data_IF_046133714437
#
_entry.id   IF_046133714437
#
_cell.length_a   1.000
_cell.length_b   1.000
_cell.length_c   1.000
_cell.angle_alpha   90.00
_cell.angle_beta   90.00
_cell.angle_gamma   90.00
#
_symmetry.space_group_name_H-M   'P 1'
#
loop_
_entity.id
_entity.type
_entity.pdbx_description
1 polymer ?
#
# COMPACT_ATOMS: atom_id res chain seq x y z
N UNK A 1 -12.03 2.45 21.05
CA UNK A 1 -10.59 2.18 20.78
C UNK A 1 -9.19 2.35 22.16
N UNK A 2 -9.66 2.79 23.35
CA UNK A 2 -9.05 2.58 24.44
C UNK A 2 -8.82 1.43 25.22
N UNK A 3 -10.15 0.97 25.53
CA UNK A 3 -10.27 -0.41 25.67
C UNK A 3 -9.68 -1.43 25.00
N UNK A 4 -9.38 -1.32 23.87
CA UNK A 4 -8.91 -2.41 22.49
C UNK A 4 -7.26 -1.44 22.72
N UNK A 5 -6.96 -0.63 23.03
CA UNK A 5 -5.58 -0.37 23.20
C UNK A 5 -4.44 -1.20 24.63
N UNK A 6 -5.78 -0.74 25.52
CA UNK A 6 -5.73 -1.47 27.28
C UNK A 6 -5.49 -3.13 27.38
N UNK A 7 -6.46 -3.73 26.05
CA UNK A 7 -6.59 -5.34 25.85
C UNK A 7 -5.45 -5.45 24.90
N UNK A 8 -4.71 -4.80 24.42
CA UNK A 8 -3.71 -5.17 23.29
C UNK A 8 -2.14 -4.91 23.92
N UNK A 9 -1.91 -3.87 24.61
CA UNK A 9 -0.66 -3.85 25.61
C UNK A 9 -0.92 -4.68 26.77
N UNK A 10 -1.77 -5.22 27.69
CA UNK A 10 -1.79 -5.67 28.40
C UNK A 10 -1.58 -7.55 27.86
N UNK A 11 -1.48 -8.01 26.33
CA UNK A 11 -1.22 -9.41 25.85
C UNK A 11 0.04 -8.76 25.41
N UNK A 12 0.90 -8.01 25.40
CA UNK A 12 1.93 -7.86 24.95
C UNK A 12 3.34 -8.85 25.70
N UNK A 13 3.40 -10.05 24.73
CA UNK A 13 4.27 -10.83 25.74
C UNK A 13 5.80 -10.81 25.90
N UNK A 14 6.99 -11.31 26.50
CA UNK A 14 7.86 -10.43 27.16
C UNK A 14 9.01 -10.65 25.36
N UNK A 15 8.73 -12.04 24.81
CA UNK A 15 9.74 -11.95 23.64
C UNK A 15 9.24 -11.05 22.37
N UNK A 16 7.97 -10.32 22.75
CA UNK A 16 7.64 -8.76 21.34
C UNK A 16 8.59 -7.72 22.40
N UNK A 17 8.40 -7.67 23.35
CA UNK A 17 9.58 -6.86 24.61
C UNK A 17 10.56 -6.68 23.55
N UNK A 18 11.47 -8.26 23.63
CA UNK A 18 12.45 -8.68 24.01
C UNK A 18 12.91 -8.33 22.21
N UNK A 19 12.13 -8.52 21.27
CA UNK A 19 12.36 -8.03 20.02
C UNK A 19 12.45 -6.74 19.71
N UNK A 20 11.02 -6.04 20.64
CA UNK A 20 11.39 -4.22 20.10
C UNK A 20 12.78 -3.81 20.54
N UNK A 21 13.44 -4.39 21.44
CA UNK A 21 14.22 -3.55 22.07
C UNK A 21 15.37 -4.30 21.28
N UNK A 22 15.75 -5.51 21.24
CA UNK A 22 16.79 -5.54 20.18
C UNK A 22 16.74 -5.72 18.55
N UNK A 23 15.71 -5.83 17.96
CA UNK A 23 15.85 -5.16 16.39
C UNK A 23 15.15 -3.46 16.03
N UNK A 24 14.62 -2.55 17.17
CA UNK A 24 14.46 -1.74 17.10
C UNK A 24 15.27 -0.69 18.10
N UNK A 25 15.61 -1.08 19.23
CA UNK A 25 16.35 -0.30 20.21
C UNK A 25 15.29 0.35 21.01
N UNK A 26 14.19 -0.04 20.55
CA UNK A 26 12.69 0.88 21.99
C UNK A 26 13.53 0.31 22.90
N UNK A 27 12.94 1.50 24.06
CA UNK A 27 13.02 1.66 25.51
C UNK A 27 11.78 1.18 25.88
N UNK A 28 11.76 0.07 27.42
CA UNK A 28 10.42 -0.21 27.70
C UNK A 28 9.60 1.21 28.11
N UNK A 29 10.08 2.02 28.20
CA UNK A 29 9.21 3.84 28.42
C UNK A 29 8.77 3.55 27.22
N UNK A 30 9.48 3.56 25.84
CA UNK A 30 9.21 3.78 24.62
C UNK A 30 8.21 3.05 24.35
N UNK A 31 8.17 1.74 24.46
CA UNK A 31 6.94 1.11 24.10
C UNK A 31 5.64 0.88 24.72
N UNK A 32 5.73 1.37 26.52
CA UNK A 32 4.70 2.00 27.19
C UNK A 32 3.96 3.38 26.30
N UNK A 33 4.90 4.58 26.40
CA UNK A 33 4.99 5.83 25.85
C UNK A 33 3.75 5.88 24.29
N UNK A 34 4.37 4.86 23.56
CA UNK A 34 3.76 4.46 22.06
C UNK A 34 2.62 3.29 22.56
N UNK A 35 2.42 3.06 23.17
CA UNK A 35 1.20 2.01 23.90
C UNK A 35 1.14 0.70 22.83
N UNK A 36 2.42 0.62 22.25
CA UNK A 36 2.76 -0.68 21.40
C UNK A 36 1.71 -2.14 22.25
N UNK A 37 1.27 -2.69 21.25
CA UNK A 37 0.42 -4.05 22.12
C UNK A 37 0.87 -5.01 21.53
N UNK A 38 -0.04 -6.54 21.62
CA UNK A 38 -0.21 -7.44 20.81
C UNK A 38 -1.28 -7.73 20.71
N UNK A 39 -1.54 -8.34 19.36
CA UNK A 39 -3.08 -8.74 19.24
C UNK A 39 -2.91 -10.42 19.19
N UNK A 40 -3.80 -10.78 20.28
CA UNK A 40 -3.09 -12.66 20.08
C UNK A 40 -3.57 -12.96 19.11
N UNK A 41 -3.24 -14.83 18.69
CA UNK A 41 -3.66 -15.47 17.58
C UNK A 41 -5.14 -16.04 17.71
N UNK A 42 -5.77 -16.35 18.65
CA UNK A 42 -7.26 -16.19 18.64
C UNK A 42 -8.01 -15.23 17.99
N UNK A 43 -8.66 -16.07 16.71
CA UNK A 43 -9.66 -15.31 16.34
C UNK A 43 -10.79 -14.37 16.64
N UNK A 44 -11.08 -14.81 17.81
CA UNK A 44 -12.65 -14.35 18.53
C UNK A 44 -11.82 -13.69 19.72
N UNK A 45 -10.83 -13.30 20.50
CA UNK A 45 -10.49 -13.17 21.80
C UNK A 45 -10.72 -11.89 21.91
N UNK A 46 -10.22 -10.60 20.74
CA UNK A 46 -10.60 -10.01 21.14
C UNK A 46 -12.34 -9.35 20.49
N UNK A 47 -12.81 -10.05 20.39
CA UNK A 47 -15.09 -9.93 19.91
C UNK A 47 -15.00 -10.18 21.52
N UNK A 48 -14.67 -11.17 22.18
CA UNK A 48 -14.94 -12.05 23.73
C UNK A 48 -15.01 -10.80 24.43
N UNK A 49 -13.85 -10.13 24.79
CA UNK A 49 -13.10 -9.16 25.07
C UNK A 49 -13.56 -7.55 25.03
N UNK A 50 -14.60 -7.56 23.67
CA UNK A 50 -14.97 -6.37 23.56
C UNK A 50 -16.52 -6.00 24.16
N UNK A 51 -16.97 -7.98 23.79
CA UNK A 51 -18.16 -7.82 24.49
C UNK A 51 -18.57 -8.05 25.76
N UNK A 52 -17.50 -8.59 26.71
CA UNK A 52 -17.23 -8.78 28.24
C UNK A 52 -17.21 -7.11 28.73
N UNK A 53 -16.38 -6.01 28.00
CA UNK A 53 -16.48 -5.25 28.37
C UNK A 53 -17.38 -3.85 28.03
N UNK A 54 -18.94 -4.62 26.99
CA UNK A 54 -19.72 -3.74 27.39
C UNK A 54 -20.36 -2.85 25.82
N UNK A 55 -19.75 -3.39 25.11
CA UNK A 55 -19.71 -3.28 23.65
C UNK A 55 -20.44 -3.84 22.72
N UNK A 56 -21.63 -3.24 22.07
CA UNK A 56 -22.36 -3.99 21.38
C UNK A 56 -21.71 -4.79 20.20
N UNK A 57 -22.46 -5.84 19.28
CA UNK A 57 -21.75 -6.46 18.69
C UNK A 57 -21.81 -5.85 17.44
N UNK A 58 -22.56 -4.80 17.17
CA UNK A 58 -22.78 -4.02 15.82
C UNK A 58 -21.55 -2.66 16.24
N UNK A 59 -21.46 -1.78 17.43
CA UNK A 59 -20.03 -1.08 17.42
C UNK A 59 -18.94 -1.82 17.34
N UNK A 60 -18.87 -3.17 17.83
CA UNK A 60 -17.51 -3.92 16.92
C UNK A 60 -17.11 -4.26 16.10
N UNK A 61 -18.39 -4.29 14.72
CA UNK A 61 -18.04 -4.59 13.35
C UNK A 61 -18.20 -3.20 12.75
N UNK A 62 -18.76 -2.13 13.13
CA UNK A 62 -18.55 -0.89 13.07
C UNK A 62 -17.15 0.01 13.25
N UNK A 63 -16.10 -1.04 14.24
CA UNK A 63 -14.95 -0.56 14.58
C UNK A 63 -13.93 -0.71 13.20
N UNK A 64 -14.28 -1.30 12.47
CA UNK A 64 -13.03 -1.75 11.41
C UNK A 64 -11.66 -2.71 12.25
N UNK A 65 -12.11 -3.32 13.60
CA UNK A 65 -11.38 -3.62 14.58
C UNK A 65 -11.25 -5.53 13.60
N UNK A 66 -12.56 -5.69 13.29
CA UNK A 66 -12.74 -7.27 12.56
C UNK A 66 -12.98 -7.53 11.57
N UNK A 67 -12.87 -8.39 10.65
CA UNK A 67 -13.12 -8.63 9.60
C UNK A 67 -14.44 -9.66 9.34
N UNK A 68 -15.14 -9.41 8.82
CA UNK A 68 -16.74 -10.30 8.89
C UNK A 68 -16.79 -11.35 7.27
N UNK A 69 -15.78 -11.91 7.41
CA UNK A 69 -15.67 -12.57 6.43
C UNK A 69 -16.41 -13.90 5.69
N UNK A 70 -17.32 -14.63 6.66
CA UNK A 70 -18.23 -15.30 6.44
C UNK A 70 -19.09 -15.15 7.87
N UNK A 71 -19.69 -13.93 7.69
CA UNK A 71 -20.39 -13.36 8.86
C UNK A 71 -20.29 -13.43 10.41
N UNK A 72 -18.98 -13.94 10.65
CA UNK A 72 -18.52 -14.30 11.92
C UNK A 72 -17.42 -13.36 12.28
N UNK A 73 -17.34 -12.10 13.19
CA UNK A 73 -16.46 -11.46 13.75
C UNK A 73 -15.22 -11.88 14.40
N UNK A 74 -14.24 -11.80 12.96
CA UNK A 74 -12.68 -12.30 13.27
C UNK A 74 -11.65 -11.02 13.60
N UNK A 75 -10.92 -11.28 14.58
CA UNK A 75 -9.99 -10.48 14.79
C UNK A 75 -9.21 -10.23 13.36
N UNK A 76 -8.55 -8.88 13.16
CA UNK A 76 -7.76 -8.37 11.93
C UNK A 76 -6.49 -8.99 12.10
N UNK A 77 -5.86 -8.75 13.19
CA UNK A 77 -4.67 -8.58 13.78
C UNK A 77 -4.43 -9.59 14.15
N UNK A 78 -3.92 -11.31 13.82
CA UNK A 78 -3.60 -12.53 14.56
C UNK A 78 -2.32 -12.25 14.52
N UNK A 79 -1.40 -11.92 15.92
CA UNK A 79 -0.43 -12.77 15.83
C UNK A 79 0.37 -11.46 15.21
N UNK A 80 0.11 -10.64 15.95
CA UNK A 80 0.85 -9.39 15.33
C UNK A 80 0.82 -8.27 16.36
N UNK A 81 2.17 -7.42 16.42
CA UNK A 81 2.28 -6.31 17.03
C UNK A 81 1.51 -5.11 16.36
N UNK A 82 0.99 -4.36 17.76
CA UNK A 82 0.40 -3.19 17.38
C UNK A 82 0.46 -1.94 17.38
N UNK A 83 0.60 -1.02 16.75
CA UNK A 83 1.17 0.08 17.23
C UNK A 83 -0.30 1.31 16.77
N UNK A 84 -0.61 1.83 17.74
CA UNK A 84 -1.96 2.74 17.69
C UNK A 84 -1.23 3.94 17.21
N UNK A 85 -1.79 5.03 16.71
CA UNK A 85 -1.89 6.19 16.09
C UNK A 85 -2.50 6.96 16.88
N UNK A 86 -2.11 7.70 17.80
CA UNK A 86 -2.53 8.33 18.45
C UNK A 86 -3.12 10.02 17.94
N UNK A 87 -3.75 10.43 18.78
CA UNK A 87 -4.52 11.69 18.76
C UNK A 87 -4.62 12.91 19.70
N UNK A 88 -4.50 13.67 20.34
CA UNK A 88 -4.61 14.54 21.43
C UNK A 88 -4.76 12.97 22.50
N UNK A 89 -3.51 12.26 22.69
CA UNK A 89 -3.38 11.23 23.01
C UNK A 89 -4.20 9.82 23.52
N UNK A 90 -5.10 9.96 22.51
CA UNK A 90 -5.87 8.99 22.21
C UNK A 90 -6.05 8.20 21.19
N UNK A 91 -5.81 6.68 21.68
CA UNK A 91 -5.78 5.99 20.29
C UNK A 91 -6.53 6.20 19.03
N UNK A 92 -6.99 6.56 17.79
CA UNK A 92 -7.78 6.68 16.69
C UNK A 92 -7.60 5.60 16.00
N UNK A 93 -6.62 5.27 15.42
CA UNK A 93 -6.41 4.04 14.37
C UNK A 93 -5.08 2.85 15.09
N UNK A 94 -4.91 1.65 14.15
CA UNK A 94 -3.75 0.71 14.31
C UNK A 94 -3.76 0.47 12.89
N UNK A 95 -2.47 -0.16 13.19
CA UNK A 95 -1.67 -1.25 12.55
C UNK A 95 -1.18 -1.83 12.78
N UNK A 96 -0.82 -3.36 12.39
CA UNK A 96 -0.28 -4.44 13.15
C UNK A 96 1.07 -4.81 12.03
N UNK A 97 1.97 -5.12 12.78
CA UNK A 97 2.90 -5.50 12.08
C UNK A 97 3.13 -7.35 12.08
N UNK A 98 3.24 -8.08 11.09
CA UNK A 98 3.89 -9.28 11.21
C UNK A 98 4.72 -9.92 11.82
N UNK A 99 4.13 -10.83 12.83
CA UNK A 99 5.49 -11.75 13.62
C UNK A 99 5.44 -12.94 12.80
N UNK A 100 6.79 -13.58 13.45
CA UNK A 100 6.67 -15.57 13.62
C UNK A 100 5.60 -16.13 13.74
N UNK A 101 4.53 -15.48 14.98
CA UNK A 101 3.37 -16.15 15.23
C UNK A 101 2.37 -15.67 14.64
N UNK A 102 2.00 -14.42 13.23
CA UNK A 102 1.21 -14.26 12.80
C UNK A 102 0.51 -15.44 11.38
N UNK A 103 -0.86 -15.44 12.39
CA UNK A 103 -1.89 -16.83 11.59
C UNK A 103 -1.28 -17.20 9.98
N UNK A 104 -1.11 -17.92 9.91
CA UNK A 104 -1.17 -18.04 8.37
C UNK A 104 -2.46 -17.58 7.38
N UNK A 105 -2.43 -17.52 6.25
CA UNK A 105 -2.96 -16.37 5.04
C UNK A 105 -3.31 -15.08 5.64
N UNK A 106 -2.65 -14.41 6.57
CA UNK A 106 -2.76 -13.51 6.65
C UNK A 106 -1.44 -12.53 6.54
N UNK A 107 -1.56 -12.27 5.00
CA UNK A 107 -0.52 -11.87 3.82
C UNK A 107 -0.11 -10.14 4.24
N UNK A 108 0.78 -9.73 3.86
CA UNK A 108 1.58 -8.34 4.18
C UNK A 108 2.36 -8.41 5.75
N UNK A 109 3.37 -7.40 5.12
CA UNK A 109 4.52 -7.21 6.27
C UNK A 109 3.43 -6.48 7.12
N UNK A 110 2.40 -5.33 6.98
CA UNK A 110 1.78 -4.58 7.45
C UNK A 110 0.04 -4.70 7.46
N UNK A 111 -0.52 -4.89 8.23
CA UNK A 111 -2.20 -4.33 7.61
C UNK A 111 -2.67 -3.54 8.67
N UNK A 112 -3.61 -2.74 8.20
CA UNK A 112 -3.68 -1.37 8.42
C UNK A 112 -5.25 -1.64 8.92
N UNK A 113 -5.99 -1.05 10.25
CA UNK A 113 -7.44 -1.17 10.09
C UNK A 113 -8.18 -0.80 9.11
N UNK A 114 -9.62 -1.37 9.20
CA UNK A 114 -10.51 -1.33 8.11
C UNK A 114 -11.09 0.39 7.96
N UNK A 115 -10.58 1.18 7.14
CA UNK A 115 -11.72 2.08 7.11
C UNK A 115 -13.01 1.61 6.57
N UNK A 116 -13.99 2.42 7.29
CA UNK A 116 -15.42 1.88 7.78
C UNK A 116 -15.84 2.91 6.76
N UNK A 117 -16.86 3.10 5.65
CA UNK A 117 -17.71 4.44 5.16
C UNK A 117 -17.42 6.22 5.62
N UNK A 118 -16.17 6.11 5.64
CA UNK A 118 -15.95 7.40 6.63
C UNK A 118 -15.84 7.95 7.46
N UNK A 119 -16.59 6.90 8.49
CA UNK A 119 -16.24 6.88 9.84
C UNK A 119 -14.79 7.16 11.01
N UNK A 120 -14.37 6.16 9.87
CA UNK A 120 -12.46 6.04 10.29
C UNK A 120 -11.44 6.24 9.23
N UNK A 121 -10.88 7.03 9.74
CA UNK A 121 -10.06 7.72 9.03
C UNK A 121 -8.90 7.58 9.24
N UNK A 122 -7.65 7.33 8.31
CA UNK A 122 -6.06 6.68 9.51
C UNK A 122 -5.68 8.50 9.04
N UNK A 123 -5.15 8.86 11.01
CA UNK A 123 -4.77 10.31 10.79
C UNK A 123 -3.23 10.30 10.37
N UNK A 124 -2.24 10.92 10.41
CA UNK A 124 -1.13 11.02 10.37
C UNK A 124 0.02 10.50 11.56
N UNK A 125 0.96 9.48 11.35
CA UNK A 125 1.29 8.75 12.46
C UNK A 125 2.18 9.90 12.99
N UNK A 126 2.34 9.66 14.18
CA UNK A 126 3.18 11.17 14.78
C UNK A 126 2.77 12.60 15.01
N UNK A 127 1.30 12.66 14.66
CA UNK A 127 0.57 14.10 14.64
C UNK A 127 1.26 14.65 16.14
N UNK A 128 0.74 13.96 17.11
CA UNK A 128 0.81 14.09 18.53
C UNK A 128 1.97 14.67 18.82
N UNK A 129 3.34 14.55 18.40
CA UNK A 129 4.78 15.36 18.61
C UNK A 129 4.86 16.05 18.01
N UNK A 130 4.45 16.68 16.93
CA UNK A 130 4.36 18.21 16.32
C UNK A 130 4.00 18.95 17.40
N UNK A 131 5.22 20.07 17.40
CA UNK A 131 5.93 20.91 18.42
C UNK A 131 5.31 22.24 17.37
N UNK A 132 4.92 23.63 17.99
CA UNK A 132 5.07 24.89 16.83
C UNK A 132 6.67 25.23 17.25
N UNK A 133 7.21 25.79 16.27
CA UNK A 133 8.29 26.09 16.66
C UNK A 133 9.28 25.18 16.48
N UNK A 134 9.19 24.03 16.87
CA UNK A 134 10.28 22.84 16.80
C UNK A 134 10.70 22.41 15.20
N UNK A 135 11.54 21.78 15.09
CA UNK A 135 12.08 20.94 13.86
C UNK A 135 11.05 20.02 13.66
N UNK A 136 10.63 19.32 12.51
CA UNK A 136 9.69 18.11 12.00
C UNK A 136 10.64 17.15 11.53
N UNK A 137 10.65 16.12 11.76
CA UNK A 137 11.47 15.32 10.75
C UNK A 137 9.91 14.37 9.79
N UNK A 138 10.25 14.16 9.20
CA UNK A 138 9.59 13.19 8.51
C UNK A 138 10.25 11.59 7.67
N UNK A 139 9.67 10.61 8.27
CA UNK A 139 10.59 9.07 8.02
C UNK A 139 9.50 8.12 7.10
N UNK A 140 9.86 7.57 6.92
CA UNK A 140 8.94 6.69 5.47
C UNK A 140 8.20 5.44 6.70
N UNK A 141 9.05 4.92 7.84
CA UNK A 141 8.45 3.76 9.21
C UNK A 141 7.81 4.18 10.10
N UNK A 142 7.37 3.48 10.91
CA UNK A 142 6.48 3.61 11.77
C UNK A 142 7.17 3.31 12.99
N UNK A 143 8.76 2.34 12.67
CA UNK A 143 9.71 2.22 13.71
C UNK A 143 10.76 3.48 13.74
N UNK A 144 10.67 3.84 12.48
CA UNK A 144 11.61 5.43 12.48
C UNK A 144 11.35 6.32 13.41
N UNK A 145 9.69 6.46 13.07
CA UNK A 145 9.13 7.64 13.68
C UNK A 145 9.11 7.54 15.31
N UNK A 146 9.38 6.69 15.59
CA UNK A 146 9.23 6.06 17.28
C UNK A 146 10.33 5.87 17.63
N UNK A 147 11.98 5.76 17.05
CA UNK A 147 12.87 5.96 17.90
C UNK A 147 13.22 7.42 17.58
N UNK A 148 12.89 7.73 16.55
CA UNK A 148 13.10 9.40 16.41
C UNK A 148 12.29 10.05 17.84
N UNK A 149 11.02 9.61 17.87
CA UNK A 149 10.60 9.94 19.18
C UNK A 149 11.18 10.01 20.58
N UNK A 150 11.86 8.70 20.20
CA UNK A 150 12.68 8.60 21.34
C UNK A 150 13.83 9.05 21.66
N UNK A 151 14.25 9.41 20.85
CA UNK A 151 15.50 10.65 20.80
C UNK A 151 15.35 12.05 21.09
N UNK A 152 14.22 12.02 21.29
CA UNK A 152 13.30 13.50 21.49
C UNK A 152 13.02 14.58 20.25
N UNK A 153 12.94 13.75 19.33
CA UNK A 153 12.63 14.67 18.24
C UNK A 153 11.18 14.44 17.59
N UNK A 154 10.66 15.31 17.23
CA UNK A 154 9.48 15.13 17.03
C UNK A 154 9.08 14.72 15.72
N UNK A 155 8.49 13.87 15.07
CA UNK A 155 8.69 12.92 13.97
C UNK A 155 6.78 12.56 13.28
N UNK A 156 6.97 12.77 11.80
CA UNK A 156 5.63 12.35 11.43
C UNK A 156 6.05 11.27 10.42
N UNK A 157 5.15 10.01 10.06
CA UNK A 157 5.41 8.92 9.17
C UNK A 157 3.91 8.87 8.11
N UNK A 158 4.36 8.85 6.48
CA UNK A 158 2.88 8.33 6.52
C UNK A 158 2.56 6.56 6.14
N UNK A 159 3.20 6.10 6.95
CA UNK A 159 3.55 4.70 7.12
C UNK A 159 3.79 3.50 6.04
N UNK A 160 4.24 4.22 4.79
CA UNK A 160 4.20 3.82 3.58
C UNK A 160 5.27 5.05 2.68
N UNK A 161 5.86 4.83 1.52
CA UNK A 161 6.56 6.06 0.81
C UNK A 161 5.57 6.80 0.88
N UNK A 162 4.81 7.43 0.79
CA UNK A 162 4.33 8.84 0.47
C UNK A 162 2.81 8.94 1.49
N UNK A 163 2.63 10.18 1.57
CA UNK A 163 1.06 10.02 2.04
C UNK A 163 0.01 10.45 1.16
N UNK A 164 -1.27 9.83 1.57
CA UNK A 164 -1.96 9.67 1.23
C UNK A 164 -3.06 11.00 0.67
N UNK A 165 -3.25 10.86 -0.77
CA UNK A 165 -3.69 12.21 -1.52
C UNK A 165 -5.23 13.17 -0.59
N UNK A 166 -5.82 12.30 -0.10
CA UNK A 166 -6.66 12.95 1.18
C UNK A 166 -6.43 13.37 2.56
N UNK A 167 -4.75 13.14 3.19
CA UNK A 167 -4.13 13.51 4.25
C UNK A 167 -3.18 14.75 3.62
N UNK A 168 -3.07 15.05 2.43
CA UNK A 168 -2.00 15.86 2.09
C UNK A 168 -2.31 17.16 2.79
N UNK A 169 -3.90 17.54 2.94
CA UNK A 169 -4.38 18.89 3.59
C UNK A 169 -3.62 19.33 5.16
N UNK A 170 -3.86 17.92 5.89
CA UNK A 170 -3.40 17.77 7.33
C UNK A 170 -2.06 17.46 7.07
N UNK A 171 -1.17 17.07 6.30
CA UNK A 171 0.26 16.87 6.82
C UNK A 171 0.73 18.07 6.02
N UNK A 172 -0.03 18.89 5.64
CA UNK A 172 0.54 20.75 4.93
C UNK A 172 0.01 21.46 6.30
N UNK A 173 -0.66 21.28 6.89
CA UNK A 173 -0.66 21.94 8.05
C UNK A 173 -0.53 21.42 9.40
N UNK A 174 0.28 20.46 9.56
CA UNK A 174 1.14 19.85 10.44
C UNK A 174 2.20 20.10 10.16
N UNK A 175 2.76 20.36 9.18
CA UNK A 175 4.30 20.84 8.96
C UNK A 175 4.26 22.12 8.67
N UNK A 176 3.52 23.09 8.17
CA UNK A 176 3.37 24.05 8.69
C UNK A 176 3.12 24.86 10.24
N UNK A 177 3.59 24.53 11.34
CA UNK A 177 3.50 24.41 13.03
C UNK A 177 5.34 24.29 12.90
N UNK A 178 5.97 23.24 12.03
CA UNK A 178 7.49 23.42 12.32
C UNK A 178 8.01 24.68 12.52
N UNK A 179 9.30 24.78 12.60
CA UNK A 179 10.38 26.09 12.11
C UNK A 179 11.31 25.45 10.81
N UNK A 180 11.36 23.95 10.91
CA UNK A 180 12.46 23.92 9.45
C UNK A 180 11.91 21.81 9.69
N UNK A 181 11.55 21.30 8.23
CA UNK A 181 11.33 20.64 8.02
C UNK A 181 12.19 19.46 7.55
N UNK A 182 12.62 18.53 7.55
CA UNK A 182 13.52 17.24 7.30
C UNK A 182 13.06 15.90 7.19
N UNK A 183 13.31 15.71 5.57
CA UNK A 183 12.90 14.04 5.25
C UNK A 183 14.00 13.27 5.07
N UNK A 184 14.05 12.97 6.19
CA UNK A 184 14.51 11.51 5.87
C UNK A 184 14.20 10.27 6.10
N UNK A 185 14.39 9.72 5.24
CA UNK A 185 13.78 8.55 4.38
C UNK A 185 15.14 7.12 4.38
N UNK A 186 14.91 5.90 4.02
CA UNK A 186 15.73 4.61 3.17
C UNK A 186 16.80 4.73 2.62
N UNK A 187 17.74 4.87 3.32
CA UNK A 187 18.79 4.85 2.20
C UNK A 187 19.61 3.51 1.52
N UNK A 188 18.59 3.11 0.08
CA UNK A 188 18.59 1.44 -0.54
C UNK A 188 19.01 2.07 -2.00
N UNK A 189 19.36 0.76 -2.34
CA UNK A 189 19.65 1.01 -4.01
C UNK A 189 18.94 1.25 -4.74
N UNK A 190 17.68 0.95 -4.70
CA UNK A 190 16.47 1.65 -5.60
C UNK A 190 16.02 2.54 -5.63
N UNK A 191 16.48 3.56 -4.57
CA UNK A 191 16.00 4.72 -4.89
C UNK A 191 14.35 5.25 -4.28
N UNK A 192 13.57 4.19 -3.48
CA UNK A 192 12.36 4.08 -3.32
C UNK A 192 11.66 5.03 -2.30
N UNK A 193 12.23 4.96 -1.53
CA UNK A 193 12.42 5.78 -0.39
C UNK A 193 12.84 7.49 -0.59
N UNK A 194 14.27 7.82 -1.35
CA UNK A 194 14.54 9.04 -2.18
C UNK A 194 13.54 9.29 -2.78
N UNK A 195 12.55 8.96 -3.78
CA UNK A 195 12.04 8.95 -4.90
C UNK A 195 10.63 9.89 -3.97
N UNK A 196 10.34 8.80 -3.11
CA UNK A 196 9.09 9.15 -2.52
C UNK A 196 8.98 10.32 -1.11
N UNK A 197 10.27 10.76 -0.63
CA UNK A 197 10.95 12.04 -0.34
C UNK A 197 10.97 13.33 -0.81
N UNK A 198 11.28 13.08 -2.31
CA UNK A 198 11.17 13.75 -3.71
C UNK A 198 10.10 14.47 -3.77
N UNK A 199 8.81 13.46 -3.85
CA UNK A 199 7.31 13.79 -4.23
C UNK A 199 6.44 14.39 -2.68
N UNK A 200 7.08 13.92 -1.52
CA UNK A 200 6.30 14.48 -0.44
C UNK A 200 6.95 15.91 -0.13
N UNK A 201 8.40 16.40 -0.15
CA UNK A 201 8.64 17.17 -0.06
C UNK A 201 8.46 18.25 -1.27
N UNK A 202 8.24 17.95 -2.74
CA UNK A 202 7.76 19.00 -3.38
C UNK A 202 6.12 19.42 -3.48
N UNK A 203 5.78 18.24 -2.76
CA UNK A 203 3.94 18.46 -2.35
C UNK A 203 4.02 19.87 -1.34
N UNK A 204 4.88 19.86 -0.28
CA UNK A 204 5.58 20.60 0.61
C UNK A 204 5.73 21.95 0.45
N UNK A 205 6.65 22.11 -0.89
CA UNK A 205 7.48 23.09 -1.33
C UNK A 205 6.35 23.55 -1.89
N UNK A 206 5.10 23.05 -2.82
CA UNK A 206 3.90 23.79 -3.92
C UNK A 206 3.12 24.62 -2.65
N UNK A 207 2.91 24.40 -1.32
CA UNK A 207 2.61 24.68 -0.41
C UNK A 207 2.92 25.85 0.46
N UNK A 208 3.90 26.22 0.25
CA UNK A 208 4.72 27.29 0.67
C UNK A 208 5.72 26.90 1.99
N UNK A 209 5.77 25.49 2.05
CA UNK A 209 7.03 25.29 3.26
C UNK A 209 8.54 25.11 2.43
N UNK A 210 9.15 25.08 3.03
CA UNK A 210 11.01 24.79 2.98
C UNK A 210 11.12 23.54 3.33
N UNK A 211 10.71 22.06 2.83
CA UNK A 211 11.33 20.98 3.47
C UNK A 211 12.97 20.64 2.57
N UNK A 212 13.69 19.83 3.59
CA UNK A 212 14.92 19.99 3.06
C UNK A 212 15.09 18.00 3.11
N UNK A 213 15.61 17.69 2.08
CA UNK A 213 16.62 16.09 1.77
C UNK A 213 17.44 15.73 2.93
N UNK A 214 17.28 14.99 4.13
CA UNK A 214 18.75 14.31 4.71
C UNK A 214 18.78 13.25 3.90
N UNK A 215 19.97 13.27 4.27
CA UNK A 215 21.02 11.49 3.38
C UNK A 215 21.54 10.68 4.86
N UNK A 216 20.84 9.68 4.80
CA UNK A 216 21.47 8.53 6.10
C UNK A 216 22.64 8.24 5.48
N UNK A 217 23.87 8.38 6.22
CA UNK A 217 25.33 7.70 5.56
C UNK A 217 24.88 5.83 5.71
N UNK A 218 25.95 5.69 4.27
CA UNK A 218 25.86 4.44 4.35
C UNK A 218 26.78 3.75 4.18
N UNK A 219 27.53 2.71 4.86
CA UNK A 219 28.62 2.09 4.89
C UNK A 219 28.97 0.99 3.68
N UNK A 220 30.02 1.22 2.94
CA UNK A 220 30.65 0.62 1.79
C UNK A 220 30.00 -1.22 2.15
N UNK A 221 29.39 -1.85 0.82
CA UNK A 221 28.53 -2.69 0.97
C UNK A 221 27.24 -3.17 1.93
N UNK A 222 27.01 -1.89 2.51
CA UNK A 222 25.28 -1.89 2.78
C UNK A 222 24.20 -2.01 2.14
N UNK A 223 23.93 -2.58 2.03
CA UNK A 223 22.11 -2.74 0.46
C UNK A 223 21.29 -1.63 1.28
N UNK A 224 21.04 -0.95 2.61
CA UNK A 224 20.03 -0.13 3.24
C UNK A 224 20.41 0.28 4.51
N UNK A 225 20.18 1.26 5.03
CA UNK A 225 20.42 1.90 6.09
C UNK A 225 19.06 2.52 6.39
N UNK A 226 18.31 2.62 7.64
CA UNK A 226 17.45 3.70 7.98
C UNK A 226 17.57 4.28 8.72
N UNK A 227 16.65 5.25 9.70
CA UNK A 227 16.81 5.81 10.77
C UNK A 227 17.07 5.38 12.04
N UNK A 228 15.94 4.06 11.80
CA UNK A 228 16.37 2.88 13.07
C UNK A 228 18.02 2.90 13.16
N UNK A 229 18.34 2.14 12.32
CA UNK A 229 19.63 2.00 12.42
C UNK A 229 20.50 3.02 12.92
N UNK A 230 20.31 4.24 11.69
CA UNK A 230 21.71 5.20 12.36
C UNK A 230 21.43 5.35 14.02
N UNK A 231 20.40 5.77 14.23
CA UNK A 231 19.98 6.01 15.73
C UNK A 231 20.60 5.12 16.80
N UNK A 232 20.33 3.70 16.24
CA UNK A 232 20.77 2.95 16.95
C UNK A 232 22.72 2.31 16.90
N UNK A 233 22.88 2.74 15.74
CA UNK A 233 24.11 2.86 15.50
C UNK A 233 25.19 4.17 16.00
N UNK A 234 24.47 4.50 17.37
CA UNK A 234 24.83 5.75 17.69
C UNK A 234 24.54 7.06 17.43
N UNK A 235 24.09 7.66 16.07
CA UNK A 235 24.31 8.86 15.93
C UNK A 235 22.65 9.23 16.14
N UNK A 236 23.14 10.78 16.24
CA UNK A 236 21.82 12.01 16.36
C UNK A 236 21.14 12.25 15.06
N UNK A 237 20.09 12.70 14.78
CA UNK A 237 19.30 13.09 14.09
C UNK A 237 19.24 14.49 13.24
N UNK A 238 20.03 15.13 14.06
CA UNK A 238 20.37 16.58 13.94
C UNK A 238 21.84 16.53 13.34
N UNK A 239 22.48 15.73 13.22
CA UNK A 239 23.71 15.51 12.40
C UNK A 239 23.51 15.22 10.99
N UNK A 240 22.80 15.49 10.83
CA UNK A 240 22.13 15.15 9.21
C UNK A 240 21.91 16.33 8.62
N UNK A 241 21.36 17.58 9.34
CA UNK A 241 20.46 18.80 9.08
C UNK A 241 21.72 19.64 8.23
N UNK A 242 22.66 19.58 8.94
CA UNK A 242 23.66 20.49 7.95
C UNK A 242 24.10 20.30 6.73
N UNK A 243 23.77 19.02 6.24
CA UNK A 243 23.94 18.65 4.85
C UNK A 243 23.06 18.15 4.14
N UNK A 244 21.85 18.71 4.69
CA UNK A 244 20.39 18.43 4.15
C UNK A 244 20.45 19.86 2.75
N UNK A 245 19.79 18.93 2.04
CA UNK A 245 19.28 19.45 0.57
C UNK A 245 18.06 19.98 0.14
N UNK A 246 17.78 21.26 0.08
CA UNK A 246 16.13 21.81 -0.03
C UNK A 246 16.08 20.99 -1.41
N UNK A 247 14.33 20.62 -1.02
CA UNK A 247 14.05 19.75 -2.43
C UNK A 247 14.12 19.67 -3.73
N UNK A 248 13.67 21.61 -4.01
CA UNK A 248 13.95 21.69 -5.65
C UNK A 248 15.34 21.84 -6.05
N UNK A 249 16.66 21.54 -5.31
CA UNK A 249 17.39 22.45 -5.72
C UNK A 249 17.98 20.56 -5.64
N UNK A 250 17.54 19.89 -5.19
CA UNK A 250 17.76 17.96 -5.50
C UNK A 250 17.75 17.29 -7.01
N UNK A 251 18.90 16.69 -7.15
CA UNK A 251 19.26 16.26 -8.44
C UNK A 251 17.81 15.39 -9.60
N UNK A 252 16.57 14.62 -8.37
CA UNK A 252 15.54 14.33 -9.23
C UNK A 252 14.92 14.96 -8.81
N UNK A 253 14.74 16.66 -8.58
CA UNK A 253 13.22 16.92 -8.55
C UNK A 253 12.69 16.94 -9.82
N UNK A 254 13.53 17.84 -11.06
CA UNK A 254 13.00 18.41 -11.93
C UNK A 254 12.17 17.07 -12.48
N UNK A 255 12.89 15.58 -12.55
CA UNK A 255 12.72 14.12 -12.99
C UNK A 255 10.93 14.06 -12.72
N UNK A 256 10.92 13.99 -11.33
CA UNK A 256 9.86 13.81 -10.49
C UNK A 256 8.86 15.04 -10.36
N UNK A 257 9.01 15.86 -10.50
CA UNK A 257 8.08 17.18 -11.33
C UNK A 257 7.36 16.70 -12.91
N UNK A 258 8.18 16.37 -13.75
CA UNK A 258 7.88 15.80 -15.32
C UNK A 258 7.04 14.74 -14.70
N UNK A 259 7.22 13.68 -14.17
CA UNK A 259 6.43 12.65 -14.07
C UNK A 259 5.09 12.68 -13.40
N UNK A 260 4.94 13.37 -12.56
CA UNK A 260 3.81 13.84 -11.76
C UNK A 260 2.64 14.69 -12.75
N UNK A 261 3.59 15.74 -13.26
CA UNK A 261 2.47 16.00 -14.35
C UNK A 261 2.16 15.11 -15.69
N UNK A 262 2.64 14.36 -15.92
CA UNK A 262 2.70 13.03 -17.09
C UNK A 262 1.76 12.13 -16.68
N UNK A 263 1.69 11.89 -14.99
CA UNK A 263 0.56 11.19 -14.37
C UNK A 263 -0.43 11.91 -14.19
N UNK A 264 -0.72 13.37 -13.88
CA UNK A 264 -1.84 13.91 -13.52
C UNK A 264 -2.86 14.28 -15.34
N UNK A 265 -2.31 14.45 -16.37
CA UNK A 265 -2.35 14.60 -17.67
C UNK A 265 -2.97 13.03 -18.13
N UNK A 266 -2.58 11.60 -17.55
CA UNK A 266 -2.87 10.99 -17.90
C UNK A 266 -4.06 10.30 -17.17
N UNK A 267 -4.24 10.67 -15.91
CA UNK A 267 -5.56 10.76 -15.20
C UNK A 267 -6.65 11.76 -15.60
N UNK A 268 -6.45 12.93 -16.33
CA UNK A 268 -7.68 13.58 -16.65
C UNK A 268 -7.99 13.14 -18.20
N UNK A 269 -7.57 12.42 -18.61
CA UNK A 269 -7.86 11.59 -19.87
C UNK A 269 -8.90 10.67 -19.42
N UNK A 270 -8.23 9.76 -18.58
CA UNK A 270 -8.99 8.98 -18.25
C UNK A 270 -10.21 9.50 -17.48
N UNK A 271 -10.29 10.38 -16.71
CA UNK A 271 -11.50 11.06 -16.44
C UNK A 271 -12.66 11.63 -17.08
N UNK A 272 -12.28 12.37 -17.94
CA UNK A 272 -12.73 12.99 -19.55
C UNK A 272 -13.39 11.73 -20.30
N UNK A 273 -12.45 10.59 -20.54
CA UNK A 273 -12.99 8.84 -21.06
C UNK A 273 -14.41 8.41 -20.71
N UNK A 274 -14.17 8.65 -19.21
CA UNK A 274 -15.43 7.58 -18.55
C UNK A 274 -16.39 8.79 -18.00
N UNK A 275 -16.20 10.26 -18.27
CA UNK A 275 -17.13 11.02 -18.33
C UNK A 275 -18.18 11.03 -19.58
N UNK A 276 -17.37 11.25 -20.69
CA UNK A 276 -17.95 10.46 -22.11
C UNK A 276 -18.58 9.66 -21.78
N UNK A 277 -17.89 8.46 -21.77
CA UNK A 277 -18.99 7.18 -21.40
C UNK A 277 -20.06 6.86 -20.42
N UNK A 278 -19.97 7.49 -19.32
CA UNK A 278 -21.50 7.94 -18.82
C UNK A 278 -22.31 8.79 -18.97
N UNK A 279 -22.29 9.75 -19.86
CA UNK A 279 -22.68 11.03 -20.67
C UNK A 279 -23.82 9.83 -21.47
N UNK A 280 -22.97 9.11 -22.39
CA UNK A 280 -23.30 8.26 -23.76
C UNK A 280 -24.26 7.70 -23.08
N UNK A 281 -24.06 6.70 -21.85
CA UNK A 281 -25.11 5.86 -21.41
C UNK A 281 -26.63 6.74 -20.85
N UNK A 282 -26.20 7.96 -20.48
CA UNK A 282 -27.16 8.82 -20.00
C UNK A 282 -28.21 8.57 -20.60
N UNK A 283 -27.87 9.28 -22.38
CA UNK A 283 -28.94 9.61 -22.92
C UNK A 283 -29.63 8.78 -23.88
N UNK A 284 -29.58 7.01 -23.59
CA UNK A 284 -30.48 6.70 -24.21
C UNK A 284 -30.35 6.57 -25.64
N UNK A 285 -28.76 6.90 -26.48
CA UNK A 285 -28.38 7.29 -27.94
C UNK A 285 -28.22 6.02 -27.94
N UNK A 286 -28.36 5.07 -29.33
CA UNK A 286 -27.57 3.86 -30.01
C UNK A 286 -26.11 4.65 -30.47
N UNK A 287 -25.41 3.30 -29.98
CA UNK A 287 -23.86 3.61 -30.22
C UNK A 287 -24.30 3.98 -31.57
N UNK A 288 -22.89 4.99 -31.90
CA UNK A 288 -22.41 5.23 -32.87
C UNK A 288 -21.54 3.76 -33.67
N UNK A 289 -22.12 3.82 -34.86
CA UNK A 289 -21.43 2.62 -35.46
C UNK A 289 -19.72 2.74 -35.90
N UNK A 290 -19.26 2.39 -35.14
CA UNK A 290 -18.01 2.56 -35.03
C UNK A 290 -16.79 2.50 -34.09
N UNK A 291 -17.75 2.75 -32.76
CA UNK A 291 -17.14 2.41 -31.32
C UNK A 291 -17.47 0.97 -31.15
N UNK A 292 -15.95 0.60 -30.28
CA UNK A 292 -15.85 -0.84 -29.80
C UNK A 292 -16.93 -1.20 -29.08
N UNK A 293 -17.58 -3.11 -29.03
CA UNK A 293 -18.48 -3.22 -28.48
C UNK A 293 -18.26 -3.14 -26.93
N UNK A 294 -19.05 -3.16 -26.02
CA UNK A 294 -18.77 -2.94 -24.68
C UNK A 294 -18.04 -4.67 -23.98
N UNK A 295 -16.94 -4.11 -23.44
CA UNK A 295 -15.61 -5.39 -23.29
C UNK A 295 -16.49 -6.28 -22.26
N UNK A 296 -17.11 -5.53 -21.50
CA UNK A 296 -18.31 -6.73 -20.49
C UNK A 296 -18.80 -7.76 -21.55
N UNK A 297 -19.56 -7.43 -22.67
CA UNK A 297 -20.40 -7.97 -23.51
C UNK A 297 -19.58 -9.48 -24.31
N UNK A 298 -18.34 -8.34 -24.69
CA UNK A 298 -16.72 -9.49 -25.00
C UNK A 298 -16.57 -10.74 -24.81
N UNK A 299 -16.35 -10.22 -22.94
CA UNK A 299 -15.89 -11.16 -22.62
C UNK A 299 -16.82 -12.61 -22.03
N UNK A 300 -17.92 -11.70 -21.75
CA UNK A 300 -19.34 -12.82 -21.94
C UNK A 300 -19.50 -14.27 -22.68
N UNK A 301 -18.97 -13.44 -23.91
CA UNK A 301 -19.23 -14.63 -25.01
C UNK A 301 -17.96 -15.70 -25.09
N UNK A 302 -16.60 -15.51 -24.02
CA UNK A 302 -16.18 -16.46 -24.09
C UNK A 302 -15.95 -17.25 -23.14
N UNK A 303 -15.33 -18.79 -23.30
CA UNK A 303 -15.34 -19.46 -22.64
C UNK A 303 -14.71 -19.26 -21.02
N UNK A 304 -14.04 -19.46 -19.79
CA UNK A 304 -13.45 -19.22 -18.89
C UNK A 304 -12.06 -19.45 -19.25
N UNK A 305 -11.28 -19.19 -18.75
CA UNK A 305 -9.61 -18.93 -18.75
C UNK A 305 -8.89 -20.71 -18.81
N UNK A 306 -9.82 -21.59 -17.85
CA UNK A 306 -9.34 -22.95 -18.10
C UNK A 306 -9.73 -23.53 -19.05
N UNK A 307 -10.81 -23.01 -19.59
CA UNK A 307 -11.38 -24.11 -21.09
C UNK A 307 -9.28 -23.69 -22.09
N UNK A 308 -9.18 -22.83 -22.16
CA UNK A 308 -7.94 -22.26 -23.15
C UNK A 308 -6.58 -23.34 -22.47
N UNK A 309 -6.97 -23.48 -21.13
CA UNK A 309 -5.47 -23.74 -20.50
C UNK A 309 -5.34 -25.19 -19.94
N UNK A 310 -6.39 -25.75 -20.16
CA UNK A 310 -6.70 -27.33 -20.01
C UNK A 310 -6.55 -27.27 -18.13
N UNK A 311 -6.89 -26.24 -17.60
CA UNK A 311 -7.54 -26.52 -16.02
C UNK A 311 -7.02 -24.91 -14.83
N UNK A 312 -6.84 -25.21 -13.85
CA UNK A 312 -6.70 -24.41 -12.38
C UNK A 312 -5.50 -24.69 -11.60
N UNK A 313 -4.90 -23.59 -11.34
CA UNK A 313 -3.81 -23.93 -10.41
C UNK A 313 -2.45 -23.75 -11.17
N UNK A 314 -0.95 -24.35 -10.96
CA UNK A 314 0.07 -24.07 -11.23
C UNK A 314 -0.09 -25.44 -12.09
N UNK A 315 0.34 -25.00 -13.47
CA UNK A 315 0.24 -25.88 -14.96
C UNK A 315 1.15 -26.03 -15.51
N UNK A 316 1.46 -26.77 -16.56
CA UNK A 316 2.24 -26.64 -17.57
C UNK A 316 2.33 -25.85 -18.49
N UNK A 317 3.05 -24.85 -19.65
CA UNK A 317 2.53 -24.11 -20.18
C UNK A 317 2.26 -24.77 -21.53
N UNK A 318 1.00 -24.55 -21.97
CA UNK A 318 1.16 -25.75 -23.25
C UNK A 318 1.70 -25.09 -24.69
N UNK A 319 2.37 -23.95 -24.56
CA UNK A 319 3.24 -23.49 -25.87
C UNK A 319 4.66 -23.55 -25.34
N UNK A 320 5.34 -23.37 -23.79
CA UNK A 320 6.30 -23.56 -23.53
C UNK A 320 7.06 -24.75 -22.95
N UNK A 321 6.02 -25.69 -22.28
CA UNK A 321 6.35 -26.46 -21.36
C UNK A 321 6.84 -26.72 -20.66
N UNK A 322 7.56 -27.06 -19.69
CA UNK A 322 8.03 -27.18 -18.16
C UNK A 322 8.98 -28.56 -17.90
N UNK A 323 10.42 -28.37 -17.40
CA UNK A 323 11.17 -28.97 -17.53
C UNK A 323 10.81 -29.51 -15.42
N UNK A 324 10.52 -28.35 -15.24
CA UNK A 324 9.71 -28.56 -13.63
C UNK A 324 8.97 -28.34 -12.60
N UNK A 325 8.30 -28.69 -13.93
CA UNK A 325 6.63 -28.96 -13.22
C UNK A 325 5.70 -27.92 -13.76
N UNK A 326 5.62 -27.00 -13.17
CA UNK A 326 4.81 -25.42 -13.55
C UNK A 326 5.27 -24.20 -13.73
N UNK A 327 4.96 -23.78 -14.78
CA UNK A 327 4.93 -22.01 -15.42
C UNK A 327 4.23 -21.41 -15.87
N UNK A 328 3.31 -21.88 -15.46
CA UNK A 328 1.76 -21.06 -16.26
C UNK A 328 0.84 -21.44 -14.53
N UNK A 329 0.58 -20.50 -14.44
CA UNK A 329 -0.66 -20.00 -12.85
C UNK A 329 -2.41 -19.94 -13.88
N UNK A 330 -3.02 -20.43 -13.47
CA UNK A 330 -4.08 -19.95 -13.66
C UNK A 330 -5.35 -19.76 -12.57
N UNK A 331 -6.14 -18.76 -12.48
CA UNK A 331 -6.67 -18.53 -11.60
C UNK A 331 -8.36 -18.49 -12.08
N UNK A 332 -8.86 -19.72 -11.90
CA UNK A 332 -10.58 -19.67 -12.72
C UNK A 332 -11.81 -19.07 -12.42
N UNK A 333 -11.08 -18.55 -10.55
CA UNK A 333 -12.50 -17.48 -10.56
C UNK A 333 -12.53 -15.97 -10.55
N UNK A 334 -11.15 -15.67 -10.62
CA UNK A 334 -10.88 -14.46 -11.42
C UNK A 334 -10.67 -14.04 -12.62
N UNK A 335 -10.43 -15.21 -13.60
CA UNK A 335 -10.94 -15.55 -15.00
C UNK A 335 -8.81 -15.07 -15.37
N UNK A 336 -8.12 -14.97 -14.49
CA UNK A 336 -6.95 -15.00 -15.05
C UNK A 336 -5.65 -15.80 -15.13
N UNK A 337 -4.53 -15.85 -16.25
CA UNK A 337 -3.83 -16.57 -16.16
C UNK A 337 -2.18 -15.75 -15.99
N UNK A 338 -1.36 -16.28 -15.78
CA UNK A 338 0.28 -16.01 -15.48
C UNK A 338 1.60 -16.55 -15.89
N UNK A 339 2.33 -16.25 -16.85
CA UNK A 339 3.51 -17.04 -17.50
C UNK A 339 4.54 -16.86 -16.65
N UNK A 340 5.02 -17.85 -16.32
CA UNK A 340 6.78 -17.80 -15.35
C UNK A 340 7.73 -18.12 -16.33
N UNK A 341 7.48 -18.75 -17.53
CA UNK A 341 8.35 -18.94 -18.34
C UNK A 341 9.92 -17.87 -18.29
N UNK A 342 10.77 -17.81 -18.20
CA UNK A 342 11.96 -17.08 -18.28
C UNK A 342 12.06 -16.03 -19.43
N UNK A 343 12.23 -14.96 -19.86
CA UNK A 343 11.91 -14.26 -20.72
C UNK A 343 10.77 -13.75 -21.43
N UNK A 344 9.88 -14.80 -21.00
CA UNK A 344 8.44 -14.42 -21.66
C UNK A 344 7.39 -14.76 -20.21
N UNK A 345 7.65 -13.43 -18.69
CA UNK A 345 7.40 -13.60 -17.97
C UNK A 345 6.13 -12.40 -18.29
N UNK A 346 4.20 -12.90 -17.83
CA UNK A 346 3.23 -12.09 -18.17
C UNK A 346 2.60 -12.55 -17.99
N UNK A 347 1.48 -11.97 -18.11
CA UNK A 347 -0.25 -12.54 -17.58
C UNK A 347 -1.73 -11.25 -18.12
N UNK A 348 -2.54 -12.09 -17.56
CA UNK A 348 -3.85 -11.41 -18.14
C UNK A 348 -4.87 -12.00 -18.13
N UNK A 349 -6.33 -11.40 -18.58
CA UNK A 349 -7.43 -12.43 -18.60
C UNK A 349 -7.60 -13.09 -20.05
N UNK A 350 -8.68 -13.75 -20.07
CA UNK A 350 -8.86 -14.36 -21.79
C UNK A 350 -8.69 -13.57 -23.05
N UNK A 351 -8.89 -12.35 -22.92
CA UNK A 351 -8.97 -11.59 -24.39
C UNK A 351 -7.46 -11.41 -24.65
N UNK A 352 -6.59 -11.03 -23.77
CA UNK A 352 -5.24 -11.07 -23.44
C UNK A 352 -4.69 -12.43 -23.86
N UNK A 353 -4.81 -13.53 -23.19
CA UNK A 353 -4.57 -15.24 -23.87
C UNK A 353 -4.88 -14.97 -25.25
N UNK A 354 -6.09 -14.74 -26.02
CA UNK A 354 -6.53 -15.09 -27.41
C UNK A 354 -5.29 -13.96 -28.17
N UNK A 355 -5.06 -12.58 -27.82
CA UNK A 355 -4.21 -11.79 -28.39
C UNK A 355 -2.79 -12.67 -28.51
N UNK A 356 -2.34 -13.13 -27.27
CA UNK A 356 -0.82 -13.64 -27.38
C UNK A 356 -1.04 -15.24 -28.09
N UNK A 357 -1.73 -16.30 -28.23
CA UNK A 357 -1.54 -17.23 -28.08
C UNK A 357 -2.31 -18.17 -29.74
N UNK A 358 -3.53 -17.40 -29.70
CA UNK A 358 -4.35 -17.16 -30.82
C UNK A 358 -4.24 -16.86 -31.77
N UNK A 359 -3.66 -15.36 -31.95
CA UNK A 359 -3.49 -14.38 -32.93
C UNK A 359 -2.32 -13.90 -33.03
N UNK A 360 -1.31 -14.38 -31.70
CA UNK A 360 0.14 -13.94 -32.10
C UNK A 360 0.41 -12.31 -32.11
N UNK A 361 -0.72 -11.25 -31.76
CA UNK A 361 -0.61 -10.01 -32.29
C UNK A 361 0.34 -9.24 -31.35
N UNK A 362 0.69 -9.79 -29.91
CA UNK A 362 1.84 -9.40 -28.77
C UNK A 362 2.41 -10.11 -27.84
N UNK A 363 3.20 -10.16 -27.78
CA UNK A 363 3.82 -11.15 -26.22
C UNK A 363 3.11 -10.44 -24.64
N UNK A 364 3.38 -12.38 -23.94
CA UNK A 364 3.07 -12.40 -22.51
C UNK A 364 3.33 -10.68 -22.09
N UNK A 365 4.64 -10.14 -21.55
CA UNK A 365 4.61 -9.41 -21.10
C UNK A 365 4.13 -7.74 -21.49
N UNK A 366 3.55 -7.71 -23.08
CA UNK A 366 3.02 -6.82 -23.65
C UNK A 366 1.60 -6.15 -22.94
N UNK A 367 1.08 -5.57 -22.94
CA UNK A 367 -0.18 -5.10 -22.86
C UNK A 367 -0.94 -4.61 -23.81
N UNK A 368 -1.97 -5.88 -23.60
CA UNK A 368 -3.33 -5.79 -25.01
C UNK A 368 -3.70 -4.09 -25.15
N UNK A 369 -2.84 -3.91 -26.12
CA UNK A 369 -3.84 -2.38 -26.34
C UNK A 369 -4.13 -1.75 -27.79
N UNK A 370 -4.19 -1.04 -28.36
CA UNK A 370 -4.50 0.17 -29.87
C UNK A 370 -5.14 -1.47 -30.54
N UNK A 371 -4.21 -1.54 -31.76
CA UNK A 371 -4.72 -1.90 -32.96
C UNK A 371 -4.63 -4.03 -32.56
N UNK A 372 -3.85 -4.26 -31.65
CA UNK A 372 -4.01 -5.52 -31.06
C UNK A 372 -5.10 -5.57 -30.56
N UNK A 373 -5.81 -4.59 -29.53
CA UNK A 373 -7.13 -4.94 -29.12
C UNK A 373 -8.32 -4.80 -29.88
N UNK A 374 -8.20 -4.17 -30.73
CA UNK A 374 -9.59 -3.86 -32.05
C UNK A 374 -9.39 -5.63 -32.87
N UNK A 375 -8.44 -5.88 -33.12
CA UNK A 375 -7.77 -7.23 -33.80
C UNK A 375 -8.62 -8.28 -32.93
N UNK A 376 -8.39 -8.43 -31.66
CA UNK A 376 -8.81 -9.31 -30.33
C UNK A 376 -9.91 -9.64 -30.70
N UNK A 377 -11.10 -8.08 -30.32
CA UNK A 377 -12.21 -8.27 -29.89
C UNK A 377 -13.18 -8.39 -31.20
N UNK A 378 -13.08 -7.90 -32.11
CA UNK A 378 -13.24 -8.47 -33.16
C UNK A 378 -13.50 -10.09 -33.61
N UNK A 379 -11.99 -10.64 -33.71
CA UNK A 379 -12.26 -12.09 -33.63
C UNK A 379 -12.72 -12.75 -33.03
N UNK A 380 -13.26 -12.25 -31.23
CA UNK A 380 -13.86 -12.81 -30.53
C UNK A 380 -15.41 -12.94 -30.98
N UNK A 381 -15.80 -11.48 -31.32
CA UNK A 381 -17.34 -11.66 -31.94
C UNK A 381 -17.23 -12.35 -32.47
N UNK A 382 -16.46 -12.39 -33.77
CA UNK A 382 -16.53 -13.47 -35.14
C UNK A 382 -16.87 -15.03 -34.54
N UNK A 383 -15.81 -15.58 -33.65
CA UNK A 383 -15.64 -16.36 -33.51
C UNK A 383 -16.61 -17.19 -32.29
N UNK A 384 -16.67 -16.32 -31.48
CA UNK A 384 -17.32 -16.76 -30.23
C UNK A 384 -18.60 -16.00 -30.49
N UNK A 385 -19.48 -14.87 -30.93
CA UNK A 385 -20.32 -14.22 -30.76
C UNK A 385 -21.45 -14.86 -31.39
N UNK A 386 -21.81 -15.40 -32.45
CA UNK A 386 -22.39 -16.47 -32.62
C UNK A 386 -23.21 -17.94 -32.36
N UNK A 387 -22.29 -18.22 -31.17
CA UNK A 387 -23.44 -19.16 -30.05
C UNK A 387 -24.59 -19.15 -29.87
N UNK A 388 -24.76 -17.98 -29.76
CA UNK A 388 -26.26 -17.79 -28.31
C UNK A 388 -27.58 -17.81 -29.41
N UNK A 389 -27.85 -18.32 -30.32
CA UNK A 389 -28.91 -18.36 -31.31
C UNK A 389 -29.60 -19.74 -31.38
#
# INVERSE_FOLDING_TARGET
MEETTGYFQSNLPEWCRDHLSERYGLTPATIETARIGYAPTDRYALSLHLLEAGFSGEAIRQSGLVSTYDGTPNALWRGRILFPYLQDGKPRYFIGRKTDHTADGLAGKYIKQKRMNGAIQEPIYGADTVLAGEPLIITEGITDAIIAHQAGYPCISPVTIRFKQDRVGDMVELCGKASELYLIMDNEDNDAGLKGAVDTGLTLARAGLEPYLCTIPRAEGEEKVDLNDFIRAGGVPAELFPDAVYVEDHPLAEERVREQISAAARQIRRDEVQKRTKHARRRGGKQPQGLLPDIGAVKQMLPPITYFTGGEGLLVHPVYGSKSGGNLSVDGRRDMWYCFHKGNEGGGDVLKWIAVYELELISEGEDLRGEAFVKTVRYVEEKYGEKGK
#
